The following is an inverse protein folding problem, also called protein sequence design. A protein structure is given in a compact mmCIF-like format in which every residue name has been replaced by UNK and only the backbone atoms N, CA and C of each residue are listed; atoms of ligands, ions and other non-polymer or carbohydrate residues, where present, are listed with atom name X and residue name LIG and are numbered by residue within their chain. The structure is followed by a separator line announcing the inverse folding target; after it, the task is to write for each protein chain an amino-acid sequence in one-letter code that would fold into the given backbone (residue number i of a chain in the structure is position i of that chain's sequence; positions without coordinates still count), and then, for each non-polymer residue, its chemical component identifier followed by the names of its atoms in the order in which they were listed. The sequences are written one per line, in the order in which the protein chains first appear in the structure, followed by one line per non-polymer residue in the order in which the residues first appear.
data_IF_361797712795
#
_entry.id   IF_361797712795
#
_cell.length_a   1.000
_cell.length_b   1.000
_cell.length_c   1.000
_cell.angle_alpha   90.00
_cell.angle_beta   90.00
_cell.angle_gamma   90.00
#
_symmetry.space_group_name_H-M   'P 1'
#
loop_
_entity.id
_entity.type
_entity.pdbx_description
1 polymer ?
#
# COMPACT_ATOMS: atom_id res chain seq x y z
N UNK A 1 -0.31 5.52 7.08
CA UNK A 1 -0.81 4.83 5.53
C UNK A 1 0.54 5.91 4.99
N UNK A 2 1.09 4.72 4.42
CA UNK A 2 1.89 5.44 3.11
C UNK A 2 2.07 5.37 1.95
N UNK A 3 2.26 5.78 0.38
CA UNK A 3 2.04 5.68 -0.80
C UNK A 3 2.89 6.29 -1.38
N UNK A 4 3.24 6.08 -2.55
CA UNK A 4 4.48 6.32 -3.52
C UNK A 4 3.95 5.91 -5.11
N UNK A 5 4.25 6.64 -6.27
CA UNK A 5 4.09 6.25 -7.20
C UNK A 5 4.76 5.04 -8.11
N UNK A 6 4.27 3.57 -8.61
CA UNK A 6 4.90 2.37 -8.86
C UNK A 6 5.91 2.63 -9.58
N UNK A 7 6.51 3.73 -10.12
CA UNK A 7 6.89 3.99 -11.66
C UNK A 7 8.27 5.27 -11.03
N UNK A 8 7.73 5.55 -10.23
CA UNK A 8 8.47 7.13 -9.30
C UNK A 8 8.39 7.29 -7.91
N UNK A 9 9.50 6.23 -7.31
CA UNK A 9 8.96 6.37 -5.87
C UNK A 9 9.55 7.75 -4.63
N UNK A 10 9.87 8.32 -5.38
CA UNK A 10 10.44 9.87 -4.99
C UNK A 10 9.23 10.58 -4.95
N UNK A 11 7.97 10.64 -5.56
CA UNK A 11 6.59 11.43 -5.54
C UNK A 11 5.92 10.17 -4.57
N UNK A 12 5.91 11.00 -3.09
CA UNK A 12 5.60 9.73 -2.30
C UNK A 12 4.46 10.87 -1.27
N UNK A 13 3.55 9.88 -0.55
CA UNK A 13 2.30 10.73 0.62
C UNK A 13 2.62 9.88 1.76
N UNK A 14 2.63 10.40 2.96
CA UNK A 14 2.54 10.01 4.20
C UNK A 14 1.86 10.43 5.10
N UNK A 15 0.80 10.00 5.46
CA UNK A 15 0.16 10.71 6.97
C UNK A 15 -0.02 9.55 8.17
N UNK A 16 -0.04 9.76 9.38
CA UNK A 16 -0.58 9.38 10.18
C UNK A 16 -2.15 9.43 10.79
N UNK A 17 -3.19 8.59 10.86
CA UNK A 17 -4.49 8.40 11.20
C UNK A 17 -4.53 8.69 12.12
N UNK A 18 -5.65 9.01 13.00
CA UNK A 18 -6.06 9.01 14.44
C UNK A 18 -6.69 7.85 14.30
N UNK A 19 -6.86 6.59 15.34
CA UNK A 19 -7.40 5.74 15.74
C UNK A 19 -8.99 5.96 15.48
N UNK A 20 -10.19 5.61 15.04
CA UNK A 20 -11.60 5.33 15.02
C UNK A 20 -12.17 4.32 16.54
N UNK A 21 -11.33 3.79 17.06
CA UNK A 21 -11.70 3.16 18.39
C UNK A 21 -10.43 3.20 19.42
N UNK A 22 -10.68 2.65 20.05
CA UNK A 22 -9.55 2.41 21.36
C UNK A 22 -9.35 0.98 21.34
N UNK A 23 -10.11 0.14 20.30
CA UNK A 23 -10.14 -1.40 20.18
C UNK A 23 -8.79 -1.42 19.12
N UNK A 24 -7.42 -2.30 19.71
CA UNK A 24 -6.57 -2.53 19.12
C UNK A 24 -6.10 -4.01 19.21
N UNK A 25 -5.37 -4.91 18.57
CA UNK A 25 -4.65 -6.20 18.71
C UNK A 25 -3.00 -5.65 19.19
N UNK A 26 -2.87 -6.01 20.34
CA UNK A 26 -1.63 -5.71 20.98
C UNK A 26 -0.58 -6.12 19.48
N UNK A 27 -0.48 -7.00 18.78
CA UNK A 27 0.27 -7.61 17.86
C UNK A 27 0.57 -6.90 16.94
N UNK A 28 -0.38 -6.05 16.41
CA UNK A 28 -0.20 -4.75 15.56
C UNK A 28 0.28 -3.43 16.02
N UNK A 29 0.33 -3.13 17.37
CA UNK A 29 1.16 -2.05 17.34
C UNK A 29 2.77 -2.39 17.56
N UNK A 30 2.98 -3.64 18.20
CA UNK A 30 4.10 -4.24 18.35
C UNK A 30 4.99 -3.91 16.92
N UNK A 31 4.29 -4.55 15.93
CA UNK A 31 4.77 -4.23 14.27
C UNK A 31 4.91 -3.03 14.36
N UNK A 32 4.55 -2.00 14.33
CA UNK A 32 4.37 -0.58 13.80
C UNK A 32 5.22 0.52 14.59
N UNK A 33 5.60 -0.07 15.82
CA UNK A 33 6.46 1.33 16.41
C UNK A 33 5.29 1.90 17.50
N UNK A 34 4.18 2.08 16.34
CA UNK A 34 3.57 3.33 17.33
C UNK A 34 2.53 2.95 18.40
N UNK A 35 2.32 3.50 19.32
CA UNK A 35 1.33 3.90 20.24
C UNK A 35 -0.12 4.18 19.73
N UNK A 36 -1.09 3.67 20.21
CA UNK A 36 -2.39 4.10 20.21
C UNK A 36 -2.55 5.62 20.65
N UNK A 37 -1.65 6.23 21.80
CA UNK A 37 -1.35 7.38 22.15
C UNK A 37 -0.62 7.86 21.61
N UNK A 38 -0.19 7.92 20.67
CA UNK A 38 0.94 8.65 19.74
C UNK A 38 0.03 9.00 18.36
N UNK A 39 -0.37 7.62 17.91
CA UNK A 39 -1.59 8.01 16.91
C UNK A 39 -2.95 8.63 17.02
N UNK A 40 -3.38 9.02 18.45
CA UNK A 40 -4.11 9.70 18.70
C UNK A 40 -4.25 11.03 19.20
N UNK A 41 -3.02 11.28 19.69
CA UNK A 41 -2.17 12.82 19.76
C UNK A 41 -1.94 13.42 18.40
N UNK A 42 -1.30 12.66 17.42
CA UNK A 42 -0.63 13.64 16.54
C UNK A 42 -0.61 12.84 15.36
N UNK A 43 -2.00 12.17 14.95
CA UNK A 43 -2.63 11.73 13.15
C UNK A 43 -3.29 12.72 13.20
N UNK A 44 -3.84 12.69 12.30
CA UNK A 44 -4.89 13.86 11.43
C UNK A 44 -6.52 12.60 11.50
N UNK A 45 -7.63 13.28 11.93
CA UNK A 45 -8.39 13.00 11.96
C UNK A 45 -8.88 12.24 10.27
N UNK A 46 -9.61 11.22 10.32
CA UNK A 46 -9.46 10.20 9.14
C UNK A 46 -10.61 10.85 8.07
N UNK A 47 -11.43 11.85 7.94
CA UNK A 47 -11.94 12.31 7.08
C UNK A 47 -10.50 13.62 6.61
N UNK A 48 -9.26 14.10 7.20
CA UNK A 48 -8.71 15.02 6.78
C UNK A 48 -7.75 14.28 5.85
N UNK A 49 -7.11 12.91 6.65
CA UNK A 49 -6.20 12.07 6.45
C UNK A 49 -6.58 11.94 4.72
N UNK A 50 -7.68 11.26 4.79
CA UNK A 50 -8.19 10.38 3.33
C UNK A 50 -8.54 11.68 2.42
N UNK A 51 -8.85 12.69 2.81
CA UNK A 51 -8.96 14.07 2.21
C UNK A 51 -7.73 14.60 1.38
N UNK A 52 -6.80 14.48 1.89
CA UNK A 52 -5.31 14.58 1.46
C UNK A 52 -5.03 13.67 0.55
N UNK A 53 -4.84 12.70 0.97
CA UNK A 53 -4.55 11.76 0.52
C UNK A 53 -4.87 11.52 -1.49
N UNK A 54 -6.91 11.61 -1.41
CA UNK A 54 -7.44 12.51 -2.42
C UNK A 54 -6.93 12.92 -3.40
N UNK A 55 -6.85 14.29 -2.76
CA UNK A 55 -5.89 15.41 -3.46
C UNK A 55 -4.95 15.09 -3.90
N UNK A 56 -4.04 14.13 -3.07
CA UNK A 56 -2.07 13.27 -3.51
C UNK A 56 -2.99 13.07 -4.95
N UNK A 57 -3.75 11.78 -5.11
CA UNK A 57 -4.24 11.21 -6.27
C UNK A 57 -4.21 12.03 -7.36
N UNK A 58 -5.52 12.66 -6.99
CA UNK A 58 -5.69 13.52 -8.20
C UNK A 58 -4.39 14.63 -9.36
N UNK A 59 -3.43 14.60 -8.16
CA UNK A 59 -2.43 15.78 -8.41
C UNK A 59 -1.83 14.94 -9.21
N UNK A 60 -1.68 13.28 -9.04
CA UNK A 60 -0.15 12.78 -9.36
C UNK A 60 -1.17 11.62 -10.77
N UNK A 61 -2.14 11.48 -10.64
CA UNK A 61 -3.37 11.12 -12.25
C UNK A 61 -3.08 11.93 -13.09
N UNK A 62 -2.57 11.04 -13.84
CA UNK A 62 -2.98 12.18 -15.50
C UNK A 62 -4.27 12.52 -15.74
N UNK A 63 -4.32 13.34 -16.32
CA UNK A 63 -6.05 14.10 -16.86
C UNK A 63 -6.65 12.84 -17.30
N UNK A 64 -7.69 12.43 -17.43
CA UNK A 64 -8.54 11.41 -18.29
C UNK A 64 -8.35 9.94 -17.87
N UNK A 65 -7.04 10.03 -16.66
CA UNK A 65 -7.09 8.58 -16.33
C UNK A 65 -7.39 7.79 -14.90
N UNK A 66 -7.29 6.39 -14.82
CA UNK A 66 -7.95 5.93 -13.98
C UNK A 66 -6.71 5.55 -12.48
N UNK A 67 -6.63 6.01 -11.81
CA UNK A 67 -5.39 5.66 -11.00
C UNK A 67 -5.75 4.15 -10.31
N UNK A 68 -4.43 2.97 -10.23
CA UNK A 68 -4.64 1.93 -9.25
C UNK A 68 -4.27 1.73 -8.61
N UNK A 69 -4.29 1.35 -7.68
CA UNK A 69 -4.12 0.87 -6.09
C UNK A 69 -3.25 -0.63 -6.40
N UNK A 70 -2.29 -0.13 -6.06
CA UNK A 70 -1.06 -1.05 -6.19
C UNK A 70 0.12 -1.96 -4.82
N UNK A 71 -0.47 -2.95 -4.52
CA UNK A 71 0.08 -3.78 -2.98
C UNK A 71 0.53 -5.16 -2.79
N UNK A 72 0.72 -5.32 -1.89
CA UNK A 72 1.69 -6.83 -1.68
C UNK A 72 0.57 -7.72 -1.70
N UNK A 73 -0.10 -7.36 -0.70
CA UNK A 73 -1.60 -8.20 -0.12
C UNK A 73 -2.93 -7.44 -0.38
N UNK A 74 -3.06 -6.85 -2.07
CA UNK A 74 -3.64 -6.06 -2.56
C UNK A 74 -5.72 -6.74 -1.72
N UNK A 75 -5.38 -7.42 -1.42
CA UNK A 75 -6.90 -7.47 -1.00
C UNK A 75 -7.02 -7.21 0.40
N UNK A 76 -5.93 -7.64 1.11
CA UNK A 76 -6.27 -6.74 2.56
C UNK A 76 -5.84 -4.88 2.62
N UNK A 77 -4.92 -5.04 1.88
CA UNK A 77 -4.29 -3.44 1.95
C UNK A 77 -5.58 -2.65 1.55
N UNK A 78 -6.32 -3.23 -0.13
CA UNK A 78 -6.83 -2.19 -0.57
C UNK A 78 -8.41 -2.16 0.51
N UNK A 79 -8.81 -3.21 1.06
CA UNK A 79 -10.13 -3.22 1.94
C UNK A 79 -9.84 -2.33 3.03
N UNK A 80 -8.87 -1.65 3.66
CA UNK A 80 -8.97 -0.57 4.41
C UNK A 80 -9.18 0.47 4.04
N UNK A 81 -8.03 0.42 2.93
CA UNK A 81 -7.98 1.66 2.04
C UNK A 81 -9.64 2.16 1.45
N UNK A 82 -10.37 1.65 0.69
CA UNK A 82 -11.75 1.23 0.22
C UNK A 82 -12.78 1.57 1.08
N UNK A 83 -12.90 0.79 2.47
CA UNK A 83 -13.51 1.43 3.48
C UNK A 83 -13.31 2.69 4.13
N UNK A 84 -11.95 3.37 4.32
CA UNK A 84 -12.04 4.71 4.49
C UNK A 84 -12.28 5.65 3.92
N UNK A 85 -12.20 5.43 2.29
CA UNK A 85 -12.79 6.22 1.21
C UNK A 85 -14.03 6.70 1.18
N UNK A 86 -14.97 5.16 1.25
CA UNK A 86 -15.78 4.86 1.31
C UNK A 86 -17.00 5.59 2.57
N UNK A 87 -15.92 5.35 3.71
CA UNK A 87 -17.07 6.12 5.04
C UNK A 87 -16.73 7.31 5.06
N UNK A 88 -15.70 8.14 4.71
CA UNK A 88 -15.18 9.34 4.90
C UNK A 88 -15.31 10.26 3.73
N UNK A 89 -14.85 10.05 2.93
CA UNK A 89 -15.46 10.97 1.54
C UNK A 89 -16.70 10.10 0.58
N UNK A 90 -17.33 9.29 0.65
CA UNK A 90 -18.40 8.36 -0.33
C UNK A 90 -17.67 7.91 -1.38
N UNK A 91 -16.41 7.92 -1.86
CA UNK A 91 -15.89 7.46 -3.34
C UNK A 91 -14.48 7.19 -2.62
N UNK A 92 -14.22 5.63 -3.76
CA UNK A 92 -12.93 5.56 -3.79
C UNK A 92 -12.42 6.03 -5.25
N UNK A 93 -11.36 6.63 -5.36
CA UNK A 93 -10.58 7.14 -6.56
C UNK A 93 -10.00 5.98 -7.38
N UNK A 94 -9.78 4.52 -6.60
CA UNK A 94 -9.41 3.37 -7.25
C UNK A 94 -10.36 2.44 -7.82
N UNK A 95 -11.52 2.99 -7.59
CA UNK A 95 -12.53 1.66 -8.15
C UNK A 95 -12.64 0.66 -7.54
N UNK A 96 -13.36 -0.36 -7.87
CA UNK A 96 -13.66 -1.45 -6.60
C UNK A 96 -12.36 -2.62 -7.12
N UNK A 97 -11.31 -2.28 -7.77
CA UNK A 97 -10.12 -2.90 -8.23
C UNK A 97 -9.23 -2.66 -7.59
N UNK A 98 -8.13 -3.71 -7.33
CA UNK A 98 -6.59 -3.57 -6.74
C UNK A 98 -5.61 -4.21 -7.87
N UNK A 99 -4.14 -4.19 -8.05
CA UNK A 99 -3.12 -5.25 -8.26
C UNK A 99 -2.42 -5.72 -7.30
N UNK A 100 -2.61 -6.93 -7.80
CA UNK A 100 -1.84 -7.82 -6.74
C UNK A 100 -0.55 -8.03 -7.02
N UNK A 101 0.48 -8.08 -6.07
CA UNK A 101 1.96 -8.13 -6.86
C UNK A 101 1.93 -9.42 -6.68
N UNK A 102 1.63 -10.02 -5.87
CA UNK A 102 1.52 -11.78 -4.96
C UNK A 102 0.76 -12.43 -6.36
N UNK A 103 -0.42 -12.36 -6.88
CA UNK A 103 -0.86 -12.85 -7.76
C UNK A 103 -0.06 -12.38 -9.29
N UNK A 104 0.13 -11.39 -9.73
CA UNK A 104 1.33 -11.19 -10.79
C UNK A 104 2.75 -12.16 -10.34
N UNK A 105 3.12 -12.22 -9.28
CA UNK A 105 4.45 -12.66 -9.31
C UNK A 105 4.01 -14.29 -9.52
N UNK A 106 2.89 -14.73 -8.80
CA UNK A 106 2.67 -16.68 -9.17
C UNK A 106 2.32 -16.69 -10.25
N UNK A 107 1.93 -15.50 -11.32
CA UNK A 107 1.47 -15.91 -12.51
C UNK A 107 2.55 -15.77 -13.58
N UNK A 108 3.64 -14.87 -13.31
CA UNK A 108 5.05 -14.61 -14.38
C UNK A 108 5.80 -15.74 -13.45
N UNK A 109 5.79 -17.08 -12.75
CA UNK A 109 6.78 -17.71 -12.47
C UNK A 109 6.17 -19.40 -12.30
N UNK A 110 4.81 -19.58 -12.43
CA UNK A 110 4.26 -20.80 -11.91
C UNK A 110 4.17 -21.22 -10.46
N UNK A 111 5.06 -19.88 -9.64
CA UNK A 111 5.13 -20.87 -8.22
C UNK A 111 3.87 -21.17 -7.43
N UNK A 112 3.89 -21.68 -6.54
CA UNK A 112 2.25 -21.95 -5.72
C UNK A 112 1.72 -20.35 -4.85
N UNK A 113 0.42 -20.47 -4.43
CA UNK A 113 0.55 -18.96 -3.64
C UNK A 113 1.11 -19.42 -2.26
N UNK A 114 1.62 -19.78 -1.52
CA UNK A 114 2.31 -20.34 -0.35
C UNK A 114 2.96 -19.17 -0.89
N UNK A 115 4.46 -20.00 -2.16
CA UNK A 115 5.64 -19.29 -2.55
C UNK A 115 5.39 -17.33 -2.68
N UNK A 116 4.33 -17.08 -2.76
CA UNK A 116 4.32 -15.11 -3.02
C UNK A 116 4.45 -14.47 -2.00
N UNK A 117 5.33 -14.90 -0.63
CA UNK A 117 5.78 -14.29 0.28
C UNK A 117 6.47 -12.96 -0.23
N UNK A 118 6.76 -11.74 0.60
CA UNK A 118 7.60 -11.02 0.24
C UNK A 118 9.18 -11.80 0.31
N UNK A 119 9.34 -12.08 1.63
CA UNK A 119 10.81 -13.34 1.35
C UNK A 119 10.95 -13.83 0.53
N UNK A 120 10.18 -14.68 -0.09
CA UNK A 120 9.81 -15.35 -1.62
C UNK A 120 10.48 -14.94 -2.44
N UNK A 121 10.13 -13.42 -3.01
CA UNK A 121 9.82 -12.56 -4.02
C UNK A 121 11.30 -12.05 -4.09
N UNK A 122 11.67 -11.63 -2.86
CA UNK A 122 12.97 -11.33 -2.71
C UNK A 122 14.47 -12.02 -3.31
N UNK A 123 14.28 -13.16 -3.14
CA UNK A 123 14.84 -14.55 -3.38
C UNK A 123 15.31 -14.95 -4.64
N UNK A 124 14.05 -14.35 -5.79
CA UNK A 124 13.79 -14.84 -6.82
C UNK A 124 14.38 -12.85 -7.95
N UNK A 125 13.94 -11.59 -7.11
CA UNK A 125 14.15 -10.27 -7.72
C UNK A 125 14.72 -9.91 -6.66
N UNK A 126 15.86 -9.88 -5.86
CA UNK A 126 16.83 -9.11 -5.67
C UNK A 126 16.51 -7.64 -5.12
N UNK A 127 15.51 -7.56 -5.12
CA UNK A 127 15.53 -5.72 -4.67
C UNK A 127 16.21 -5.10 -3.72
N UNK A 128 16.90 -3.96 -3.73
CA UNK A 128 17.85 -3.15 -3.08
C UNK A 128 17.29 -2.69 -1.99
N UNK A 129 15.31 -2.28 -1.77
CA UNK A 129 14.73 -1.75 -0.72
C UNK A 129 14.43 -3.00 0.08
N UNK A 130 14.05 -2.84 1.77
CA UNK A 130 13.62 -3.60 2.45
C UNK A 130 12.41 -2.81 2.90
N UNK A 131 11.30 -3.89 3.80
CA UNK A 131 10.14 -3.44 4.71
C UNK A 131 10.83 -3.42 5.96
N UNK A 132 10.63 -1.88 6.63
CA UNK A 132 10.73 -2.26 8.12
C UNK A 132 9.86 -1.66 8.56
N UNK A 133 8.19 -2.00 8.80
CA UNK A 133 7.11 -2.11 9.16
C UNK A 133 6.86 -0.27 9.06
N UNK A 134 7.56 0.58 8.82
CA UNK A 134 7.28 2.13 8.58
C UNK A 134 6.43 1.88 7.07
N UNK A 135 5.31 2.66 7.05
CA UNK A 135 4.37 2.74 6.18
C UNK A 135 4.44 3.25 4.40
N UNK A 136 5.59 4.03 4.85
CA UNK A 136 5.97 4.84 3.71
C UNK A 136 7.51 3.76 2.80
N UNK A 137 7.98 3.14 4.04
CA UNK A 137 8.86 2.77 3.20
C UNK A 137 8.74 1.12 2.79
N UNK A 138 7.64 0.41 3.15
CA UNK A 138 6.97 -0.07 3.00
C UNK A 138 6.39 -0.17 1.46
N UNK A 139 6.03 0.77 1.60
CA UNK A 139 5.15 1.53 -0.12
C UNK A 139 6.41 1.30 -1.70
N UNK A 140 7.34 2.30 -0.74
CA UNK A 140 8.77 2.13 -2.03
C UNK A 140 9.43 0.81 -2.00
N UNK A 141 9.31 0.05 -1.12
CA UNK A 141 9.78 -1.53 -1.64
C UNK A 141 8.64 -2.40 -1.99
N UNK A 142 7.28 -2.01 -1.58
CA UNK A 142 6.47 -2.96 -2.65
C UNK A 142 6.29 -2.36 -3.92
N UNK A 143 6.89 -1.05 -4.33
CA UNK A 143 7.11 -0.45 -5.39
C UNK A 143 8.29 -1.03 -6.35
N UNK A 144 8.93 -1.03 -5.54
CA UNK A 144 10.18 -1.83 -6.26
C UNK A 144 9.79 -3.47 -6.77
N UNK A 145 9.26 -3.88 -5.51
CA UNK A 145 8.73 -5.87 -5.70
C UNK A 145 7.91 -5.61 -7.30
N UNK A 146 7.21 -4.84 -7.35
CA UNK A 146 6.37 -4.68 -8.25
C UNK A 146 6.86 -3.92 -9.45
N UNK A 147 7.66 -3.07 -9.77
CA UNK A 147 8.71 -3.21 -10.84
C UNK A 147 9.48 -4.39 -11.49
N UNK A 148 10.27 -4.87 -10.72
CA UNK A 148 10.26 -5.67 -10.85
C UNK A 148 10.37 -7.39 -11.23
N UNK A 149 8.51 -7.41 -10.06
CA UNK A 149 8.00 -8.70 -11.09
C UNK A 149 7.29 -8.72 -12.11
N UNK A 150 7.02 -7.56 -12.65
CA UNK A 150 6.51 -7.00 -13.72
C UNK A 150 7.83 -6.92 -15.01
N UNK A 151 8.47 -6.29 -14.59
CA UNK A 151 9.79 -6.97 -15.66
C UNK A 151 9.62 -8.77 -15.94
N UNK A 152 9.54 -9.40 -14.89
CA UNK A 152 9.86 -10.76 -14.82
C UNK A 152 8.55 -11.39 -15.73
N UNK A 153 7.45 -10.70 -15.67
CA UNK A 153 6.50 -11.31 -16.27
C UNK A 153 6.32 -11.02 -18.31
N UNK A 154 7.29 -9.63 -18.48
CA UNK A 154 7.68 -9.49 -19.89
C UNK A 154 8.46 -10.69 -20.34
N UNK A 155 9.61 -10.80 -19.56
CA UNK A 155 10.49 -12.13 -20.16
C UNK A 155 9.93 -13.54 -20.51
N UNK A 156 8.29 -13.63 -20.20
CA UNK A 156 7.98 -14.96 -20.97
C UNK A 156 7.50 -15.37 -22.04
#
# INVERSE_FOLDING_TARGET
MGACLAFNPEIEFSVMLKPISDKSVAAALEVSGLTLEQAQNDGLAPVEAMSQFAIWIAKNAPEGSTPVFVGLNAPFDWSFVNYYFLKYLSENPFGFTALDIKALFMGATGCSWHDTKSSSIDKRVFPTLQGDHDALHDAKYQAELFRLVYELSLRN
#
